data_IF_431135680292
#
_entry.id   IF_431135680292
#
_cell.length_a   1.000
_cell.length_b   1.000
_cell.length_c   1.000
_cell.angle_alpha   90.00
_cell.angle_beta   90.00
_cell.angle_gamma   90.00
#
_symmetry.space_group_name_H-M   'P 1'
#
loop_
_entity.id
_entity.type
_entity.pdbx_description
1 polymer ?
#
# COMPACT_ATOMS: atom_id res chain seq x y z
N UNK A 1 -7.89 6.86 -18.71
CA UNK A 1 -8.86 7.41 -17.44
C UNK A 1 -10.08 6.35 -17.98
N UNK A 2 -10.79 5.30 -17.95
CA UNK A 2 -11.52 4.62 -17.54
C UNK A 2 -13.39 5.73 -17.80
N UNK A 3 -14.04 4.70 -18.94
CA UNK A 3 -15.49 5.75 -18.91
C UNK A 3 -16.03 6.10 -17.87
N UNK A 4 -15.62 4.95 -16.88
CA UNK A 4 -16.55 4.92 -14.99
C UNK A 4 -16.41 5.99 -14.36
N UNK A 5 -15.42 6.94 -14.69
CA UNK A 5 -14.70 8.06 -13.62
C UNK A 5 -14.95 9.09 -14.28
N UNK A 6 -15.61 9.38 -15.10
CA UNK A 6 -15.66 10.44 -15.94
C UNK A 6 -16.57 11.85 -15.31
N UNK A 7 -17.52 11.30 -14.16
CA UNK A 7 -17.99 12.19 -13.54
C UNK A 7 -18.82 11.63 -11.99
N UNK A 8 -19.14 12.71 -11.38
CA UNK A 8 -19.68 12.45 -10.26
C UNK A 8 -20.41 11.53 -10.25
N UNK A 9 -21.68 11.99 -11.22
CA UNK A 9 -23.30 11.28 -11.38
C UNK A 9 -22.53 9.29 -11.87
N UNK A 10 -21.59 9.68 -12.73
CA UNK A 10 -20.97 8.04 -13.10
C UNK A 10 -20.77 7.31 -12.08
N UNK A 11 -19.77 7.96 -11.17
CA UNK A 11 -19.65 7.08 -10.13
C UNK A 11 -20.54 7.00 -9.20
N UNK A 12 -21.68 7.73 -8.45
CA UNK A 12 -22.48 7.31 -8.28
C UNK A 12 -23.94 5.92 -8.20
N UNK A 13 -23.84 6.45 -9.81
CA UNK A 13 -24.45 5.50 -10.53
C UNK A 13 -23.60 4.04 -10.37
N UNK A 14 -22.22 3.98 -10.74
CA UNK A 14 -21.78 2.74 -10.65
C UNK A 14 -21.78 2.11 -8.79
N UNK A 15 -21.75 2.74 -8.06
CA UNK A 15 -21.51 2.45 -6.70
C UNK A 15 -23.18 1.70 -6.07
N UNK A 16 -24.15 2.29 -7.00
CA UNK A 16 -25.58 1.83 -6.75
C UNK A 16 -25.72 0.53 -7.96
N UNK A 17 -25.24 0.56 -8.65
CA UNK A 17 -25.19 -0.74 -9.30
C UNK A 17 -24.27 -1.84 -8.69
N UNK A 18 -23.28 -1.71 -7.50
CA UNK A 18 -22.91 -2.53 -6.94
C UNK A 18 -23.51 -2.90 -5.80
N UNK A 19 -24.78 -2.24 -5.27
CA UNK A 19 -24.79 -2.57 -3.98
C UNK A 19 -24.34 -1.89 -2.71
N UNK A 20 -24.01 -0.39 -3.30
CA UNK A 20 -23.03 0.51 -2.15
C UNK A 20 -24.03 1.55 -2.00
N UNK A 21 -25.00 2.03 -1.36
CA UNK A 21 -25.55 3.04 -1.29
C UNK A 21 -24.93 4.07 -1.41
N UNK A 22 -24.43 5.32 -1.33
CA UNK A 22 -23.64 6.49 -1.83
C UNK A 22 -24.15 7.40 -1.86
N UNK A 23 -24.47 8.52 -0.90
CA UNK A 23 -24.61 10.32 -0.94
C UNK A 23 -23.68 10.47 -2.04
N UNK A 24 -24.72 11.68 -2.60
CA UNK A 24 -24.00 13.04 -3.11
C UNK A 24 -22.10 13.35 -3.09
N UNK A 25 -22.57 13.58 -1.54
CA UNK A 25 -20.93 13.67 -1.03
C UNK A 25 -19.73 12.61 -1.07
N UNK A 26 -20.16 11.50 -1.00
CA UNK A 26 -18.98 10.75 -1.09
C UNK A 26 -18.67 10.09 -2.33
N UNK A 27 -19.91 9.98 -3.30
CA UNK A 27 -19.54 9.85 -4.78
C UNK A 27 -18.35 11.27 -5.53
N UNK A 28 -18.69 12.41 -5.00
CA UNK A 28 -17.84 13.45 -5.48
C UNK A 28 -16.38 13.87 -4.41
N UNK A 29 -16.60 13.29 -3.17
CA UNK A 29 -15.04 12.74 -2.67
C UNK A 29 -14.37 11.94 -3.41
N UNK A 30 -14.86 10.87 -3.58
CA UNK A 30 -14.36 9.73 -4.71
C UNK A 30 -13.86 10.23 -6.05
N UNK A 31 -14.84 11.18 -6.63
CA UNK A 31 -14.21 11.58 -8.05
C UNK A 31 -13.33 12.38 -7.88
N UNK A 32 -13.26 13.49 -6.77
CA UNK A 32 -11.91 14.15 -6.31
C UNK A 32 -10.45 13.29 -6.21
N UNK A 33 -10.53 12.09 -5.44
CA UNK A 33 -9.48 11.34 -4.81
C UNK A 33 -9.13 10.72 -6.19
N UNK A 34 -9.97 10.36 -7.01
CA UNK A 34 -8.96 10.01 -8.45
C UNK A 34 -8.79 10.63 -9.52
N UNK A 35 -9.30 11.64 -9.47
CA UNK A 35 -8.93 13.00 -10.61
C UNK A 35 -7.78 13.42 -9.85
N UNK A 36 -7.39 13.51 -8.57
CA UNK A 36 -6.36 14.34 -8.21
C UNK A 36 -5.36 14.02 -7.36
N UNK A 37 -5.34 12.46 -7.61
CA UNK A 37 -4.67 11.89 -7.03
C UNK A 37 -4.33 12.00 -6.14
N UNK A 38 -5.24 11.97 -4.92
CA UNK A 38 -4.87 12.11 -3.50
C UNK A 38 -5.72 11.21 -2.37
N UNK A 39 -5.12 10.63 -1.61
CA UNK A 39 -6.09 9.88 -0.18
C UNK A 39 -7.40 10.53 0.02
N UNK A 40 -8.31 9.71 0.17
CA UNK A 40 -9.28 9.95 0.40
C UNK A 40 -9.37 9.08 1.97
N UNK A 41 -9.74 10.20 2.79
CA UNK A 41 -9.86 10.09 4.35
C UNK A 41 -11.15 9.66 4.80
N UNK A 42 -12.04 8.73 5.71
CA UNK A 42 -13.33 8.58 5.52
C UNK A 42 -13.25 8.69 7.08
N UNK A 43 -14.02 9.09 8.00
CA UNK A 43 -14.29 9.48 8.94
C UNK A 43 -15.97 8.95 9.09
N UNK A 44 -16.33 8.31 10.23
CA UNK A 44 -17.75 8.35 10.55
C UNK A 44 -17.71 6.82 12.07
N UNK A 45 -18.92 6.86 12.06
CA UNK A 45 -19.50 5.67 13.26
C UNK A 45 -18.80 3.95 12.51
N UNK A 46 -19.12 2.87 13.48
CA UNK A 46 -18.32 1.62 13.24
C UNK A 46 -19.85 1.03 12.73
N UNK A 47 -19.67 0.22 11.45
CA UNK A 47 -20.75 -0.21 10.85
C UNK A 47 -21.28 0.05 9.15
N UNK A 48 -20.86 1.58 8.74
CA UNK A 48 -21.28 2.29 8.47
C UNK A 48 -21.13 1.85 6.78
N UNK A 49 -19.63 1.60 6.56
CA UNK A 49 -19.62 0.69 5.13
C UNK A 49 -17.90 1.38 4.74
N UNK A 50 -17.69 2.09 5.38
CA UNK A 50 -15.96 2.93 5.57
C UNK A 50 -14.79 1.46 4.53
N UNK A 51 -14.92 0.86 4.81
CA UNK A 51 -13.88 -0.04 4.55
C UNK A 51 -14.65 -1.00 3.09
N UNK A 52 -16.12 -0.69 3.37
CA UNK A 52 -16.17 -1.32 1.56
C UNK A 52 -16.09 -0.53 0.57
N UNK A 53 -16.12 0.94 0.97
CA UNK A 53 -15.71 1.44 -0.16
C UNK A 53 -14.48 1.53 -0.76
N UNK A 54 -13.80 0.38 -0.11
CA UNK A 54 -12.47 0.31 -1.01
C UNK A 54 -12.47 -1.03 -1.64
N UNK A 55 -13.57 -1.62 -1.53
CA UNK A 55 -13.78 -3.07 -2.46
C UNK A 55 -14.37 -2.68 -3.73
N UNK A 56 -15.53 -1.94 -3.52
CA UNK A 56 -15.99 -1.64 -4.39
C UNK A 56 -15.34 -0.79 -5.08
N UNK A 57 -14.41 0.38 -4.58
CA UNK A 57 -13.58 0.62 -5.83
C UNK A 57 -12.39 -0.27 -6.30
N UNK A 58 -12.02 -0.99 -5.89
CA UNK A 58 -11.43 -1.90 -5.81
C UNK A 58 -12.25 -3.10 -7.65
N UNK A 59 -13.06 -3.10 -7.32
CA UNK A 59 -14.27 -3.54 -8.69
C UNK A 59 -14.16 -2.54 -10.07
N UNK A 60 -14.33 -1.47 -9.27
CA UNK A 60 -14.60 -0.51 -10.15
C UNK A 60 -13.55 0.21 -11.15
N UNK A 61 -12.07 0.15 -10.21
CA UNK A 61 -11.49 0.29 -11.15
C UNK A 61 -10.45 -0.92 -12.16
N UNK A 62 -10.72 -2.35 -11.50
CA UNK A 62 -10.55 -3.84 -12.02
C UNK A 62 -8.96 -3.78 -11.65
N UNK A 63 -8.39 -3.83 -10.26
CA UNK A 63 -7.19 -3.84 -10.01
C UNK A 63 -7.61 -4.49 -7.99
N UNK A 64 -6.09 -4.83 -7.48
CA UNK A 64 -5.94 -5.35 -6.10
C UNK A 64 -6.39 -4.61 -5.09
N UNK A 65 -6.98 -5.06 -4.08
CA UNK A 65 -7.28 -4.68 -2.78
C UNK A 65 -5.85 -5.01 -2.19
N UNK A 66 -5.16 -3.69 -1.42
CA UNK A 66 -4.10 -3.91 -0.59
C UNK A 66 -4.49 -3.38 0.85
N UNK A 67 -4.73 -4.15 1.95
CA UNK A 67 -5.40 -3.62 3.18
C UNK A 67 -3.46 -3.24 4.60
N UNK A 68 -3.66 -2.31 4.73
CA UNK A 68 -3.21 -2.06 5.80
C UNK A 68 -3.74 -2.14 7.00
N UNK A 69 -3.76 -2.82 7.97
CA UNK A 69 -4.61 -3.00 9.39
C UNK A 69 -3.26 -2.27 10.42
N UNK A 70 -3.88 -1.49 11.12
CA UNK A 70 -3.32 -0.02 11.77
C UNK A 70 -3.78 -0.98 13.16
N UNK A 71 -2.30 -1.13 14.51
CA UNK A 71 -2.83 -1.89 15.56
C UNK A 71 -1.84 -0.91 16.63
N UNK A 72 -2.04 -0.38 17.93
CA UNK A 72 -1.03 0.09 18.80
C UNK A 72 0.41 -0.55 18.69
N UNK A 73 1.51 0.21 18.52
CA UNK A 73 2.98 -0.29 18.55
C UNK A 73 3.07 -0.73 16.91
N UNK A 74 2.15 -0.19 15.97
CA UNK A 74 2.65 -0.57 14.50
C UNK A 74 3.96 0.11 13.76
N UNK A 75 4.87 -0.77 13.63
CA UNK A 75 6.25 0.01 13.32
C UNK A 75 6.25 0.49 12.35
N UNK A 76 6.64 1.17 11.95
CA UNK A 76 7.16 1.51 10.29
C UNK A 76 7.82 0.79 9.22
N UNK A 77 8.59 -0.09 10.12
CA UNK A 77 8.86 -0.97 8.89
C UNK A 77 8.48 -2.24 9.48
N UNK A 78 7.61 -2.62 9.81
CA UNK A 78 6.71 -3.43 9.38
C UNK A 78 5.23 -3.41 8.61
N UNK A 79 5.48 -2.13 8.30
CA UNK A 79 4.43 -1.23 7.21
C UNK A 79 4.43 -1.25 5.88
N UNK A 80 5.76 -1.21 5.61
CA UNK A 80 6.62 -1.17 4.32
C UNK A 80 7.60 -2.51 3.59
N UNK A 81 8.40 -3.02 4.75
CA UNK A 81 8.76 -4.13 4.38
C UNK A 81 9.98 -4.71 5.51
N UNK A 82 10.15 -5.70 5.25
CA UNK A 82 11.19 -6.78 5.96
C UNK A 82 11.86 -7.76 5.82
N UNK A 83 13.52 -7.40 6.09
CA UNK A 83 14.66 -8.39 5.65
C UNK A 83 13.96 -10.20 5.84
N UNK A 84 13.81 -11.12 5.16
CA UNK A 84 13.74 -12.39 5.00
C UNK A 84 15.67 -13.00 5.28
N UNK A 85 15.44 -12.65 7.35
CA UNK A 85 16.57 -12.86 7.43
C UNK A 85 17.02 -14.77 7.52
N UNK A 86 15.79 -15.57 7.87
CA UNK A 86 16.14 -16.51 7.58
C UNK A 86 16.67 -17.17 6.34
N UNK A 87 16.02 -16.44 5.50
CA UNK A 87 17.05 -16.52 4.06
C UNK A 87 18.44 -15.94 3.84
N UNK A 88 18.56 -15.39 4.72
CA UNK A 88 19.91 -14.93 4.06
C UNK A 88 20.88 -15.39 5.00
N UNK A 89 20.20 -15.68 5.70
CA UNK A 89 21.18 -17.26 6.34
C UNK A 89 21.79 -17.90 5.71
N UNK A 90 20.60 -18.99 5.65
CA UNK A 90 20.55 -20.16 4.37
C UNK A 90 21.80 -19.40 3.32
N UNK A 91 21.64 -18.04 2.92
CA UNK A 91 22.54 -18.19 1.44
C UNK A 91 23.62 -18.18 2.15
N UNK A 92 24.27 -17.53 3.34
CA UNK A 92 25.26 -17.08 3.69
C UNK A 92 26.10 -18.14 4.12
N UNK A 93 25.32 -18.92 4.18
CA UNK A 93 26.20 -20.68 4.71
C UNK A 93 25.98 -21.23 3.34
N UNK A 94 25.63 -21.34 2.74
CA UNK A 94 25.50 -21.44 0.90
C UNK A 94 26.81 -21.33 0.34
N UNK A 95 27.02 -19.45 0.60
CA UNK A 95 28.07 -19.43 0.28
C UNK A 95 29.58 -19.60 0.40
N UNK A 96 29.37 -19.68 1.84
CA UNK A 96 30.62 -19.92 2.55
C UNK A 96 31.18 -21.43 2.30
N UNK A 97 30.01 -22.22 2.23
CA UNK A 97 30.05 -23.70 1.95
C UNK A 97 31.07 -24.31 0.47
N UNK A 98 30.82 -23.18 -0.46
CA UNK A 98 30.97 -22.81 -1.93
C UNK A 98 32.83 -22.71 -1.86
N UNK A 99 33.04 -22.06 -1.11
CA UNK A 99 34.55 -21.27 -0.88
C UNK A 99 35.19 -20.61 -2.13
N UNK A 100 34.06 -19.73 -2.34
CA UNK A 100 34.43 -18.69 -3.18
C UNK A 100 34.38 -16.80 -3.12
N UNK A 101 33.36 -16.96 -2.24
CA UNK A 101 32.63 -14.83 -2.53
C UNK A 101 33.20 -14.45 -1.84
N UNK A 102 34.09 -13.01 -1.89
CA UNK A 102 34.42 -11.85 -1.07
C UNK A 102 33.21 -11.37 -0.45
N UNK A 103 33.42 -11.26 1.82
CA UNK A 103 32.77 -10.46 2.12
C UNK A 103 31.49 -9.18 1.43
N UNK A 104 32.25 -8.65 0.85
CA UNK A 104 31.84 -7.63 0.45
C UNK A 104 30.90 -7.62 -1.03
N UNK A 105 31.03 -9.04 -1.84
CA UNK A 105 30.05 -9.25 -2.59
C UNK A 105 28.40 -9.98 -1.70
N UNK A 106 28.90 -10.88 -0.68
CA UNK A 106 28.13 -11.46 -0.36
C UNK A 106 26.74 -10.43 0.42
N UNK A 107 27.45 -9.08 0.99
CA UNK A 107 26.91 -8.07 1.93
C UNK A 107 25.67 -7.66 0.37
N UNK A 108 25.98 -7.58 -0.87
CA UNK A 108 25.50 -7.09 -1.87
C UNK A 108 24.25 -7.96 -2.01
N UNK A 109 24.39 -9.10 -2.44
CA UNK A 109 23.88 -10.59 -2.33
C UNK A 109 22.64 -10.30 -1.67
N UNK A 110 22.96 -10.46 -0.80
CA UNK A 110 21.78 -10.87 0.86
C UNK A 110 20.86 -9.85 0.79
N UNK A 111 21.23 -8.14 0.71
CA UNK A 111 20.27 -6.87 0.63
C UNK A 111 19.90 -6.99 -1.04
N UNK A 112 19.85 -7.87 -1.67
CA UNK A 112 18.65 -7.97 -2.91
C UNK A 112 17.43 -8.24 -2.81
N UNK A 113 16.80 -7.68 -4.01
CA UNK A 113 15.40 -7.50 -3.52
C UNK A 113 14.61 -9.01 -3.57
N UNK A 114 15.30 -10.07 -3.51
CA UNK A 114 14.89 -11.24 -3.58
C UNK A 114 14.84 -11.54 -2.21
N UNK A 115 15.37 -10.81 -0.94
CA UNK A 115 15.62 -11.06 0.37
C UNK A 115 14.37 -10.21 0.75
N UNK A 116 13.77 -9.21 0.10
CA UNK A 116 12.91 -8.40 0.90
C UNK A 116 11.68 -8.85 0.53
N UNK A 117 11.14 -8.76 1.77
CA UNK A 117 9.47 -9.22 2.07
C UNK A 117 8.95 -8.00 2.12
N UNK A 118 8.24 -7.51 0.63
CA UNK A 118 7.16 -6.22 0.89
C UNK A 118 6.25 -6.42 1.49
N UNK A 119 6.06 -5.28 2.26
CA UNK A 119 4.97 -5.35 3.24
C UNK A 119 3.85 -4.38 2.68
N UNK A 120 2.28 -4.08 3.30
CA UNK A 120 1.37 -3.56 2.36
C UNK A 120 1.83 -2.03 1.53
N UNK A 121 2.23 -1.06 2.27
CA UNK A 121 2.47 0.22 2.01
C UNK A 121 3.81 -0.18 0.93
N UNK A 122 4.95 -0.78 1.09
CA UNK A 122 5.87 -0.76 -0.40
C UNK A 122 4.89 -1.70 -1.33
N UNK A 123 4.09 -3.04 -1.35
CA UNK A 123 3.54 -3.38 -2.51
C UNK A 123 2.34 -2.60 -3.21
N UNK A 124 2.00 -1.70 -2.63
CA UNK A 124 0.70 -0.08 -3.21
C UNK A 124 2.28 0.80 -4.28
N UNK A 125 3.14 1.26 -3.70
CA UNK A 125 4.14 2.08 -4.34
C UNK A 125 4.67 1.40 -5.11
N UNK A 126 5.41 0.12 -5.00
CA UNK A 126 6.26 -0.67 -6.30
C UNK A 126 5.24 -1.56 -6.86
N UNK A 127 4.57 -1.16 -7.27
CA UNK A 127 2.97 -2.58 -8.26
C UNK A 127 3.73 -2.64 -9.76
N UNK A 128 3.61 -3.86 -10.06
CA UNK A 128 4.01 -4.29 -11.26
C UNK A 128 2.77 -3.98 -12.24
N UNK A 129 2.08 -3.63 -11.82
CA UNK A 129 0.63 -3.75 -12.56
C UNK A 129 0.17 -2.38 -13.07
N UNK A 130 0.21 -2.36 -14.75
CA UNK A 130 -0.67 -1.14 -15.63
C UNK A 130 -1.50 -0.25 -14.25
N UNK A 131 -2.26 -0.89 -13.73
CA UNK A 131 -3.27 0.23 -12.60
C UNK A 131 -3.22 -0.47 -11.16
N UNK A 132 -2.88 1.20 -10.66
CA UNK A 132 -2.14 0.98 -9.47
C UNK A 132 -3.02 0.20 -8.34
N UNK A 133 -2.66 -0.69 -7.54
CA UNK A 133 -3.65 -1.13 -6.70
C UNK A 133 -4.78 0.08 -5.78
N UNK A 134 -5.64 -0.38 -4.81
CA UNK A 134 -6.23 0.37 -3.95
C UNK A 134 -5.47 -0.25 -2.83
N UNK A 135 -5.26 1.26 -2.15
CA UNK A 135 -4.82 0.81 -0.67
C UNK A 135 -5.70 1.41 0.64
N UNK A 136 -5.91 0.10 0.97
CA UNK A 136 -6.61 0.69 2.28
C UNK A 136 -5.99 0.48 3.52
N UNK A 137 -6.16 1.59 4.19
CA UNK A 137 -5.09 1.45 5.47
C UNK A 137 -6.25 1.90 6.81
N UNK A 138 -6.29 1.00 7.28
CA UNK A 138 -8.11 0.62 8.51
C UNK A 138 -7.19 1.07 9.77
N UNK A 139 -8.44 1.40 10.83
CA UNK A 139 -7.95 2.04 11.85
C UNK A 139 -6.86 2.39 12.31
N UNK A 140 -6.53 3.75 11.73
CA UNK A 140 -6.18 4.68 11.28
C UNK A 140 -5.56 5.13 12.66
N UNK A 141 -6.88 5.51 13.45
CA UNK A 141 -7.01 5.96 14.86
C UNK A 141 -5.89 5.18 16.27
N UNK A 142 -5.42 3.90 15.74
CA UNK A 142 -4.95 3.28 16.36
C UNK A 142 -3.09 3.10 16.52
N UNK A 143 -3.00 3.91 15.26
CA UNK A 143 -1.73 4.05 15.10
C UNK A 143 -0.78 5.18 15.96
N UNK A 144 0.38 5.61 16.47
CA UNK A 144 1.05 6.33 16.98
C UNK A 144 1.28 7.60 15.74
N UNK A 145 1.33 8.67 16.57
CA UNK A 145 1.71 10.09 15.71
C UNK A 145 3.19 9.65 15.02
N UNK A 146 3.97 9.38 15.41
CA UNK A 146 5.02 8.89 14.51
C UNK A 146 4.89 7.98 12.74
N UNK A 147 4.18 7.26 13.26
CA UNK A 147 3.45 6.40 12.34
C UNK A 147 2.67 7.43 11.25
N UNK A 148 2.05 7.84 12.17
CA UNK A 148 1.00 9.04 10.87
C UNK A 148 1.72 10.32 10.73
N UNK A 149 2.76 10.95 11.11
CA UNK A 149 3.77 11.70 10.42
C UNK A 149 4.40 10.88 9.05
N UNK A 150 4.92 9.56 9.26
CA UNK A 150 5.50 9.34 8.04
C UNK A 150 4.47 8.57 7.18
N UNK A 151 3.36 8.01 7.63
CA UNK A 151 2.40 8.28 6.68
C UNK A 151 2.25 9.33 5.75
N UNK A 152 1.88 10.33 6.02
CA UNK A 152 1.52 11.67 5.48
C UNK A 152 2.98 11.83 5.17
N UNK A 153 3.80 11.79 5.02
CA UNK A 153 5.20 11.82 4.01
C UNK A 153 5.11 10.57 3.04
N UNK A 154 4.94 9.57 3.09
CA UNK A 154 4.87 8.19 2.14
C UNK A 154 3.30 8.99 0.97
N UNK A 155 2.33 9.58 1.59
CA UNK A 155 1.47 9.44 0.68
C UNK A 155 1.57 11.14 0.07
N UNK A 156 2.31 12.22 0.17
CA UNK A 156 2.64 13.06 -0.11
C UNK A 156 3.59 12.56 -2.09
N UNK A 157 4.25 11.99 -1.87
CA UNK A 157 5.32 12.09 -3.08
C UNK A 157 5.37 10.22 -3.43
N UNK A 158 4.61 9.42 -2.86
CA UNK A 158 4.16 7.83 -3.33
C UNK A 158 5.64 7.44 -3.23
N UNK A 159 6.94 7.66 -2.55
CA UNK A 159 7.87 7.06 -2.36
C UNK A 159 8.52 6.48 -0.82
N UNK A 160 9.37 5.79 -0.89
CA UNK A 160 10.04 5.24 0.29
C UNK A 160 11.48 5.26 0.23
N UNK A 161 12.26 5.08 0.94
CA UNK A 161 13.74 5.07 0.74
C UNK A 161 13.95 3.74 1.59
N UNK A 162 14.71 3.13 1.15
CA UNK A 162 15.09 1.74 1.83
C UNK A 162 17.12 1.99 1.84
N UNK A 163 17.42 1.83 3.10
CA UNK A 163 19.05 2.25 3.20
C UNK A 163 19.85 1.47 2.35
N UNK A 164 19.24 0.33 2.18
CA UNK A 164 19.84 -0.59 1.64
C UNK A 164 20.00 -0.89 -0.24
N UNK A 165 18.99 -0.22 -0.81
CA UNK A 165 18.59 -0.56 -2.30
C UNK A 165 18.55 0.93 -2.86
N UNK A 166 17.87 1.77 -1.87
CA UNK A 166 17.68 3.02 -2.20
C UNK A 166 16.01 3.79 -2.28
N UNK A 167 15.70 4.64 -3.17
CA UNK A 167 14.39 5.35 -3.53
C UNK A 167 13.85 4.35 -4.21
N UNK A 168 12.42 4.08 -3.82
CA UNK A 168 11.41 3.21 -4.37
C UNK A 168 10.05 4.19 -4.37
#
# INVERSE_FOLDING_TARGET
MNKKTKSVDSIQSWLDEHDYIADRSLATSIFLNLNMERPLFLEGEPGVGKTEVAKVLTQMLGTNLIRLQCYEGLDVHNAIYEWNYSRQIIEIKMLEASGGTKKDDISKEIFGPDFLIRRPLLQAIDHQSTIPPVLLIDELDRADEEFEAFLLEILSDFQVTIPEIGTI
#
